data_IF_925602472384
#
_entry.id   IF_925602472384
#
_cell.length_a   1.000
_cell.length_b   1.000
_cell.length_c   1.000
_cell.angle_alpha   90.00
_cell.angle_beta   90.00
_cell.angle_gamma   90.00
#
_symmetry.space_group_name_H-M   'P 1'
#
loop_
_entity.id
_entity.type
_entity.pdbx_description
1 polymer ?
#
# COMPACT_ATOMS: atom_id res chain seq x y z
N UNK A 1 14.14 5.22 18.37
CA UNK A 1 13.65 4.48 19.38
C UNK A 1 12.05 4.43 19.25
N UNK A 2 12.04 5.64 20.16
CA UNK A 2 10.66 5.81 20.55
C UNK A 2 9.45 6.03 19.59
N UNK A 3 9.66 7.03 18.83
CA UNK A 3 9.09 7.21 17.81
C UNK A 3 8.86 5.76 16.22
N UNK A 4 9.74 5.27 16.47
CA UNK A 4 9.61 3.98 14.91
C UNK A 4 8.44 2.85 15.83
N UNK A 5 8.66 2.64 16.90
CA UNK A 5 7.81 1.82 17.82
C UNK A 5 6.05 2.35 17.49
N UNK A 6 6.05 3.37 18.20
CA UNK A 6 4.72 4.23 18.34
C UNK A 6 4.37 4.58 16.55
N UNK A 7 5.14 4.53 15.73
CA UNK A 7 4.57 4.82 14.58
C UNK A 7 4.18 3.27 14.22
N UNK A 8 5.03 2.26 14.41
CA UNK A 8 4.46 0.92 13.90
C UNK A 8 2.93 0.21 14.50
N UNK A 9 2.98 0.58 16.21
CA UNK A 9 2.13 0.60 16.91
C UNK A 9 0.98 1.01 16.25
N UNK A 10 0.76 2.23 15.40
CA UNK A 10 -0.55 3.31 15.09
C UNK A 10 -0.80 2.29 14.11
N UNK A 11 0.12 1.95 13.29
CA UNK A 11 -0.22 1.24 11.82
C UNK A 11 -0.70 0.33 11.85
N UNK A 12 -0.02 -0.70 12.46
CA UNK A 12 -0.32 -2.15 13.02
C UNK A 12 -1.23 -2.59 14.04
N UNK A 13 -1.56 -1.88 14.95
CA UNK A 13 -1.90 -1.80 15.82
C UNK A 13 -1.77 -2.51 17.16
N UNK A 14 -1.57 -2.84 18.42
CA UNK A 14 -0.56 -2.82 19.67
C UNK A 14 -0.86 -4.33 19.83
N UNK A 15 -1.80 -5.21 19.35
CA UNK A 15 -2.51 -6.38 19.25
C UNK A 15 -1.55 -7.45 18.01
N UNK A 16 -0.69 -6.81 16.90
CA UNK A 16 0.03 -6.89 15.52
C UNK A 16 0.61 -8.46 16.23
N UNK A 17 0.67 -9.45 15.42
CA UNK A 17 1.70 -10.49 15.87
C UNK A 17 2.84 -10.40 15.26
N UNK A 18 3.04 -9.51 14.01
CA UNK A 18 4.32 -8.93 13.23
C UNK A 18 4.83 -8.39 14.06
N UNK A 19 4.67 -7.68 15.10
CA UNK A 19 4.79 -6.82 16.39
C UNK A 19 5.66 -7.73 17.50
N UNK A 20 4.72 -8.59 17.98
CA UNK A 20 4.88 -9.34 19.13
C UNK A 20 6.09 -10.39 18.85
N UNK A 21 5.98 -10.59 17.45
CA UNK A 21 7.36 -11.78 16.73
C UNK A 21 7.90 -10.96 16.48
N UNK A 22 8.50 -9.49 16.54
CA UNK A 22 9.66 -8.60 16.12
C UNK A 22 10.16 -8.97 14.58
N UNK A 23 9.47 -8.97 13.57
CA UNK A 23 9.06 -9.10 12.19
C UNK A 23 8.65 -7.81 11.37
N UNK A 24 8.64 -6.83 12.81
CA UNK A 24 8.60 -5.48 12.13
C UNK A 24 9.95 -4.63 11.95
N UNK A 25 10.36 -3.78 10.93
CA UNK A 25 11.98 -2.92 10.74
C UNK A 25 11.15 -1.60 10.82
N UNK A 26 11.82 -0.74 11.57
CA UNK A 26 11.01 0.72 11.57
C UNK A 26 11.86 1.57 11.06
N UNK A 27 12.00 2.22 10.19
CA UNK A 27 12.93 3.52 9.55
C UNK A 27 12.67 4.86 9.66
N UNK A 28 12.74 5.85 10.03
CA UNK A 28 11.98 7.27 10.41
C UNK A 28 12.57 7.99 8.91
N UNK A 29 12.41 8.71 7.80
CA UNK A 29 12.42 9.18 6.93
C UNK A 29 12.31 10.55 6.84
N UNK A 30 12.84 11.18 5.60
CA UNK A 30 12.28 12.80 5.69
C UNK A 30 10.81 13.06 4.59
N UNK A 31 9.70 13.04 5.52
CA UNK A 31 8.33 12.98 5.11
C UNK A 31 8.31 11.43 4.26
N UNK A 32 6.51 12.00 3.77
CA UNK A 32 6.00 10.74 3.02
C UNK A 32 7.23 10.70 1.78
N UNK A 33 7.61 11.78 1.19
CA UNK A 33 8.57 11.42 0.00
C UNK A 33 9.85 10.77 0.08
N UNK A 34 10.62 11.09 1.27
CA UNK A 34 11.51 10.19 1.68
C UNK A 34 10.86 9.37 1.61
N UNK A 35 10.33 8.57 2.64
CA UNK A 35 9.88 6.93 2.85
C UNK A 35 9.56 6.58 1.93
N UNK A 36 8.86 6.74 0.80
CA UNK A 36 8.44 6.33 -0.40
C UNK A 36 9.99 6.19 -1.17
N UNK A 37 10.86 7.53 -1.53
CA UNK A 37 11.79 7.04 -1.91
C UNK A 37 12.89 6.33 -0.80
N UNK A 38 12.94 5.85 -0.31
CA UNK A 38 13.82 4.84 0.83
C UNK A 38 12.63 3.56 0.53
N UNK A 39 11.60 2.93 0.37
CA UNK A 39 11.31 1.90 -0.40
C UNK A 39 11.31 2.07 -1.41
N UNK A 40 11.67 2.42 -2.13
CA UNK A 40 11.97 2.71 -3.96
C UNK A 40 13.70 2.33 -4.20
N UNK A 41 14.77 2.50 -2.93
CA UNK A 41 15.86 1.73 -3.33
C UNK A 41 15.72 0.52 -2.61
N UNK A 42 15.24 0.19 -1.85
CA UNK A 42 14.75 -1.10 -1.12
C UNK A 42 14.06 -1.80 -1.89
N UNK A 43 13.63 -1.56 -3.04
CA UNK A 43 12.53 -2.26 -3.56
C UNK A 43 13.79 -2.89 -4.84
N UNK A 44 14.49 -1.58 -5.37
CA UNK A 44 15.38 -1.84 -6.53
C UNK A 44 16.01 -2.92 -6.17
N UNK A 45 17.24 -2.16 -5.11
CA UNK A 45 18.49 -2.83 -5.07
C UNK A 45 18.53 -3.82 -4.18
N UNK A 46 17.95 -4.14 -2.90
CA UNK A 46 17.98 -5.33 -2.01
C UNK A 46 16.65 -6.29 -2.57
N UNK A 47 15.35 -6.15 -2.93
CA UNK A 47 14.51 -6.88 -3.55
C UNK A 47 14.69 -7.47 -5.28
N UNK A 48 15.16 -6.62 -5.84
CA UNK A 48 15.18 -6.84 -7.40
C UNK A 48 13.91 -6.41 -7.63
N UNK A 49 13.21 -5.47 -7.91
CA UNK A 49 11.77 -5.21 -8.26
C UNK A 49 12.14 -4.54 -9.51
N UNK A 50 11.97 -4.65 -10.25
CA UNK A 50 12.31 -3.43 -11.31
C UNK A 50 10.96 -2.90 -12.07
N UNK A 51 9.85 -3.66 -11.78
CA UNK A 51 8.36 -2.66 -12.36
C UNK A 51 7.86 -2.37 -11.21
N UNK A 52 6.73 -1.25 -10.71
CA UNK A 52 5.97 -0.84 -9.47
C UNK A 52 4.55 -0.73 -10.46
N UNK A 53 3.52 -1.13 -9.40
CA UNK A 53 2.20 -0.92 -10.37
C UNK A 53 1.24 0.00 -9.02
N UNK A 54 0.98 1.16 -9.96
CA UNK A 54 -0.23 2.20 -9.20
C UNK A 54 -1.34 2.46 -9.24
N UNK A 55 -1.97 2.85 -8.86
CA UNK A 55 -3.23 2.80 -9.44
C UNK A 55 -3.49 4.38 -10.28
N UNK A 56 -4.40 4.12 -11.29
CA UNK A 56 -4.79 5.05 -12.79
C UNK A 56 -6.15 5.84 -11.94
N UNK A 57 -6.36 7.13 -11.60
CA UNK A 57 -4.85 8.16 -10.93
C UNK A 57 -4.70 7.54 -9.78
N UNK A 58 -3.18 8.00 -9.91
CA UNK A 58 -2.29 7.95 -8.48
C UNK A 58 -1.65 9.67 -7.86
N UNK A 59 -1.34 9.60 -6.76
CA UNK A 59 -0.52 11.12 -6.62
C UNK A 59 0.68 10.78 -7.58
N UNK A 60 0.80 12.47 -8.47
CA UNK A 60 1.41 12.57 -9.28
C UNK A 60 2.57 12.31 -9.07
N UNK A 61 3.55 12.35 -7.60
CA UNK A 61 5.04 12.37 -7.13
C UNK A 61 5.26 10.77 -7.26
N UNK A 62 4.00 9.70 -7.14
CA UNK A 62 4.32 8.20 -7.43
C UNK A 62 5.73 8.01 -8.69
N UNK A 63 4.61 8.49 -9.37
CA UNK A 63 5.62 8.57 -11.28
C UNK A 63 7.02 8.83 -10.96
N UNK A 64 7.19 10.13 -9.87
CA UNK A 64 8.48 10.77 -10.28
C UNK A 64 9.35 9.88 -9.61
N UNK A 65 9.11 9.65 -8.31
CA UNK A 65 10.02 8.75 -6.90
C UNK A 65 10.03 7.50 -7.37
N UNK A 66 9.40 6.76 -7.74
CA UNK A 66 9.77 5.10 -8.30
C UNK A 66 10.66 5.16 -9.55
N UNK A 67 10.16 6.36 -10.50
CA UNK A 67 10.96 6.17 -11.86
C UNK A 67 12.48 6.74 -11.62
N UNK A 68 12.71 7.98 -10.59
CA UNK A 68 13.48 8.11 -10.16
C UNK A 68 14.98 7.37 -9.30
N UNK A 69 14.30 6.30 -8.97
CA UNK A 69 14.95 4.64 -8.05
C UNK A 69 15.26 3.86 -9.25
N UNK A 70 14.83 4.44 -10.62
CA UNK A 70 15.03 3.13 -11.93
C UNK A 70 14.05 2.34 -12.03
N UNK A 71 12.64 1.96 -11.71
CA UNK A 71 11.97 1.45 -11.26
C UNK A 71 10.87 2.24 -12.53
N UNK A 72 10.42 0.23 -13.24
CA UNK A 72 9.61 0.95 -14.44
C UNK A 72 7.71 0.98 -13.85
N UNK A 73 7.26 2.45 -14.05
CA UNK A 73 5.92 2.16 -13.16
C UNK A 73 4.94 2.29 -14.78
N UNK A 74 3.96 0.95 -13.97
CA UNK A 74 2.62 0.80 -14.66
C UNK A 74 1.72 1.05 -14.09
N UNK A 75 0.67 1.07 -14.16
CA UNK A 75 -0.85 1.37 -13.79
C UNK A 75 -1.81 0.28 -14.10
N UNK A 76 -2.60 0.08 -13.07
CA UNK A 76 -3.84 -0.50 -12.95
C UNK A 76 -5.09 0.60 -12.75
N UNK A 77 -6.45 -0.34 -13.76
CA UNK A 77 -7.26 0.46 -13.30
C UNK A 77 -7.73 0.45 -11.68
N UNK A 78 -8.56 1.74 -11.63
CA UNK A 78 -9.25 2.03 -10.07
C UNK A 78 -10.18 2.63 -9.89
N UNK A 79 -10.76 3.96 -10.81
CA UNK A 79 -11.59 4.24 -11.07
C UNK A 79 -12.66 4.51 -12.09
N UNK A 80 -13.89 4.60 -11.92
CA UNK A 80 -15.08 4.86 -13.48
C UNK A 80 -14.34 5.45 -14.02
N UNK A 81 -15.22 5.66 -15.56
CA UNK A 81 -14.72 6.30 -16.30
C UNK A 81 -15.26 7.76 -15.96
N UNK A 82 -16.48 7.63 -14.97
CA UNK A 82 -16.99 9.18 -14.76
C UNK A 82 -16.12 9.61 -13.62
N UNK A 83 -15.33 9.19 -12.74
CA UNK A 83 -14.53 9.31 -12.35
C UNK A 83 -15.20 10.05 -10.86
N UNK A 84 -16.40 8.85 -10.44
CA UNK A 84 -16.89 9.17 -9.42
C UNK A 84 -17.21 7.85 -8.18
N UNK A 85 -16.78 6.85 -8.88
CA UNK A 85 -16.36 5.66 -8.12
C UNK A 85 -15.40 4.69 -8.21
N UNK A 86 -15.13 4.05 -7.08
CA UNK A 86 -14.04 2.48 -7.09
C UNK A 86 -14.55 1.85 -8.73
N UNK A 87 -13.69 1.69 -9.25
CA UNK A 87 -14.00 0.25 -10.04
C UNK A 87 -13.38 -1.01 -9.51
N UNK A 88 -14.22 -1.29 -9.13
CA UNK A 88 -13.45 -2.85 -7.92
C UNK A 88 -13.16 -3.96 -8.56
N UNK A 89 -14.19 -4.04 -9.58
CA UNK A 89 -14.19 -5.32 -10.54
C UNK A 89 -12.85 -5.43 -11.32
N UNK A 90 -12.62 -3.91 -11.93
CA UNK A 90 -11.52 -3.98 -13.04
C UNK A 90 -10.25 -3.80 -12.65
N UNK A 91 -9.97 -2.71 -10.82
CA UNK A 91 -8.98 -3.12 -10.51
C UNK A 91 -8.61 -4.77 -10.33
N UNK A 92 -9.54 -5.37 -9.42
CA UNK A 92 -9.61 -6.86 -9.21
C UNK A 92 -8.33 -7.74 -10.17
N UNK A 93 -9.18 -7.45 -11.33
CA UNK A 93 -8.70 -8.20 -12.93
C UNK A 93 -7.69 -7.50 -13.02
N UNK A 94 -7.54 -6.39 -13.17
CA UNK A 94 -5.79 -6.41 -13.59
C UNK A 94 -4.73 -6.70 -12.48
N UNK A 95 -4.96 -6.69 -11.53
CA UNK A 95 -4.28 -7.06 -10.17
C UNK A 95 -3.90 -8.75 -10.41
N UNK A 96 -4.83 -9.08 -10.71
CA UNK A 96 -4.99 -10.78 -10.87
C UNK A 96 -4.10 -11.22 -11.87
N UNK A 97 -4.03 -10.52 -12.62
CA UNK A 97 -2.99 -10.96 -13.93
C UNK A 97 -2.08 -10.53 -14.11
N UNK A 98 -1.54 -9.92 -13.01
CA UNK A 98 0.00 -9.46 -12.33
C UNK A 98 0.90 -10.97 -12.22
N UNK A 99 1.90 -10.93 -12.68
CA UNK A 99 2.98 -11.87 -12.14
C UNK A 99 2.99 -12.48 -10.63
N UNK A 100 3.64 -13.26 -10.38
CA UNK A 100 3.93 -13.32 -9.08
C UNK A 100 5.30 -12.27 -8.61
N UNK A 101 4.81 -11.61 -7.48
CA UNK A 101 6.41 -10.46 -6.87
C UNK A 101 6.29 -9.70 -7.23
N UNK A 102 5.10 -9.31 -8.35
CA UNK A 102 4.98 -7.97 -8.74
C UNK A 102 4.77 -6.71 -7.28
N UNK A 103 5.40 -5.78 -7.27
CA UNK A 103 5.06 -4.66 -6.49
C UNK A 103 4.07 -3.81 -6.54
N UNK A 104 2.77 -3.53 -5.94
CA UNK A 104 1.56 -2.74 -6.10
C UNK A 104 1.79 -1.70 -5.18
N UNK A 105 1.51 -0.52 -5.47
CA UNK A 105 1.36 0.60 -4.37
C UNK A 105 0.04 1.04 -4.08
N UNK A 106 -0.79 0.62 -2.42
CA UNK A 106 -1.71 1.08 -2.25
C UNK A 106 -2.11 2.29 -1.42
N UNK A 107 -2.82 2.67 -1.40
CA UNK A 107 -3.12 4.11 -0.32
C UNK A 107 -4.23 3.33 0.59
N UNK A 108 -3.60 3.49 1.91
CA UNK A 108 -4.13 2.90 2.88
C UNK A 108 -5.84 3.39 3.36
N UNK A 109 -5.86 4.97 2.90
CA UNK A 109 -7.33 5.52 2.91
C UNK A 109 -7.14 6.50 2.25
N UNK A 110 -7.91 7.64 2.14
CA UNK A 110 -7.95 8.49 1.13
C UNK A 110 -7.17 8.67 0.08
N UNK A 111 -7.73 7.80 -0.87
CA UNK A 111 -6.90 7.77 -2.05
C UNK A 111 -6.97 8.87 -2.56
N UNK A 112 -5.48 9.58 -3.29
CA UNK A 112 -4.95 10.58 -3.51
C UNK A 112 -4.89 10.14 -4.99
N UNK A 113 -5.73 11.24 -6.17
CA UNK A 113 -6.23 12.18 -5.59
C UNK A 113 -7.99 11.73 -5.71
N UNK A 114 -8.51 10.45 -5.86
CA UNK A 114 -10.00 10.14 -6.01
C UNK A 114 -10.11 10.14 -4.43
N UNK A 115 -9.85 10.04 -3.34
CA UNK A 115 -11.29 9.97 -2.20
C UNK A 115 -11.77 8.62 -2.36
N UNK A 116 -11.78 7.85 -3.51
CA UNK A 116 -12.40 6.45 -3.20
C UNK A 116 -11.93 5.53 -2.73
N UNK A 117 -12.09 5.09 -1.77
CA UNK A 117 -11.55 3.74 -0.95
C UNK A 117 -11.81 2.10 -1.20
N UNK A 118 -11.73 1.34 -1.33
CA UNK A 118 -12.60 0.35 -1.25
C UNK A 118 -12.79 0.00 0.17
N UNK A 119 -13.82 -0.87 -0.29
CA UNK A 119 -14.39 -1.14 1.75
C UNK A 119 -13.92 -2.06 2.36
N UNK A 120 -13.92 -2.29 3.42
CA UNK A 120 -13.48 -3.32 4.37
C UNK A 120 -13.78 -4.62 4.02
N UNK A 121 -14.74 -4.60 3.19
CA UNK A 121 -14.99 -6.65 2.54
C UNK A 121 -14.04 -6.62 1.18
N UNK A 122 -13.63 -5.26 0.57
CA UNK A 122 -13.05 -5.53 -0.98
C UNK A 122 -11.41 -5.42 -0.35
N UNK A 123 -11.28 -4.91 0.48
CA UNK A 123 -10.02 -5.03 1.40
C UNK A 123 -9.43 -6.19 1.86
N UNK A 124 -10.36 -6.90 2.74
CA UNK A 124 -10.37 -8.27 2.61
C UNK A 124 -10.25 -9.16 1.42
N UNK A 125 -10.88 -9.00 0.40
CA UNK A 125 -10.96 -9.86 -0.88
C UNK A 125 -9.77 -9.45 -1.61
N UNK A 126 -9.11 -8.65 -1.67
CA UNK A 126 -7.86 -8.02 -2.04
C UNK A 126 -6.28 -8.29 -1.15
N UNK A 127 -6.67 -8.45 0.58
CA UNK A 127 -5.80 -9.30 1.09
C UNK A 127 -5.24 -10.79 0.60
N UNK A 128 -6.70 -11.50 -0.09
CA UNK A 128 -6.36 -12.62 -0.18
C UNK A 128 -6.29 -13.14 -1.55
N UNK A 129 -6.34 -12.05 -2.42
CA UNK A 129 -5.88 -11.83 -3.73
C UNK A 129 -4.06 -11.95 -3.54
N UNK A 130 -3.74 -10.67 -2.84
CA UNK A 130 -2.43 -10.69 -3.04
C UNK A 130 -1.35 -11.97 -2.46
N UNK A 131 -2.12 -12.29 -1.20
CA UNK A 131 -1.76 -13.60 -0.76
C UNK A 131 -1.36 -14.88 -1.74
N UNK A 132 -3.25 -15.07 -2.33
CA UNK A 132 -2.97 -15.96 -3.91
C UNK A 132 -1.94 -15.89 -4.90
N UNK A 133 -1.68 -14.86 -4.90
CA UNK A 133 -0.79 -14.72 -6.45
C UNK A 133 0.67 -14.10 -6.24
N UNK A 134 0.97 -14.00 -4.83
CA UNK A 134 2.56 -14.01 -4.68
C UNK A 134 3.17 -12.29 -4.55
N UNK A 135 1.95 -11.41 -4.33
CA UNK A 135 1.85 -10.24 -4.31
C UNK A 135 2.55 -9.27 -3.45
N UNK A 136 3.04 -8.04 -3.58
CA UNK A 136 3.96 -7.42 -3.03
C UNK A 136 3.29 -6.55 -2.54
N UNK A 137 2.55 -5.78 -1.42
CA UNK A 137 2.18 -4.77 -1.14
C UNK A 137 3.10 -3.50 -0.82
N UNK A 138 2.73 -2.36 -1.18
CA UNK A 138 3.16 -1.54 -0.67
C UNK A 138 2.58 -0.38 -0.16
N UNK A 139 1.79 0.10 1.12
CA UNK A 139 1.27 0.90 1.33
C UNK A 139 1.66 2.10 1.38
N UNK A 140 1.05 3.40 1.02
CA UNK A 140 1.23 4.43 1.54
C UNK A 140 -0.20 5.38 2.20
N UNK A 141 0.64 5.54 3.86
CA UNK A 141 -0.69 5.77 4.55
C UNK A 141 -0.36 7.39 5.06
N UNK A 142 -0.59 8.07 4.44
CA UNK A 142 -0.61 9.19 4.78
C UNK A 142 -1.92 9.77 5.42
N UNK A 143 -2.78 9.39 5.66
CA UNK A 143 -3.85 10.07 6.24
C UNK A 143 -4.56 9.27 7.20
N UNK A 144 -3.81 8.36 7.58
CA UNK A 144 -4.51 7.68 8.90
C UNK A 144 -4.80 8.72 10.05
N UNK A 145 -5.79 8.96 10.63
CA UNK A 145 -6.77 9.34 11.35
C UNK A 145 -7.38 10.55 10.89
N UNK A 146 -6.91 10.95 9.57
CA UNK A 146 -7.93 12.44 9.37
C UNK A 146 -8.82 11.78 8.13
N UNK A 147 -8.91 10.89 7.33
CA UNK A 147 -9.89 10.14 6.64
C UNK A 147 -11.33 10.05 7.42
N UNK A 148 -11.10 9.67 8.38
CA UNK A 148 -12.63 8.87 8.76
C UNK A 148 -12.94 9.72 10.34
N UNK A 149 -11.49 10.32 10.94
CA UNK A 149 -11.30 11.01 12.30
C UNK A 149 -11.40 9.85 13.06
N UNK A 150 -10.98 8.58 12.88
CA UNK A 150 -10.54 7.80 13.63
C UNK A 150 -9.55 6.67 12.71
N UNK A 151 -8.19 6.31 13.44
CA UNK A 151 -7.26 6.24 13.33
C UNK A 151 -7.07 4.66 13.17
N UNK A 152 -7.76 4.08 13.79
CA UNK A 152 -8.28 2.03 13.63
C UNK A 152 -9.16 1.52 12.42
N UNK A 153 -10.25 2.82 12.09
CA UNK A 153 -10.78 2.61 11.15
C UNK A 153 -10.07 2.78 9.74
N UNK A 154 -9.13 3.94 9.96
CA UNK A 154 -8.37 4.19 8.42
C UNK A 154 -6.92 3.06 8.23
N UNK A 155 -6.72 2.63 9.71
CA UNK A 155 -5.77 1.47 9.47
C UNK A 155 -6.02 -0.02 8.82
N UNK A 156 -7.77 -0.05 8.28
CA UNK A 156 -8.37 -1.04 8.06
C UNK A 156 -7.41 -1.84 7.23
N UNK A 157 -7.14 -1.50 6.03
CA UNK A 157 -6.61 -1.98 4.77
C UNK A 157 -5.34 -2.31 5.27
N UNK A 158 -4.45 -2.01 6.02
CA UNK A 158 -3.04 -2.68 6.25
C UNK A 158 -3.46 -4.16 6.95
N UNK A 159 -4.36 -3.35 8.34
CA UNK A 159 -4.47 -4.61 9.24
C UNK A 159 -5.32 -5.71 8.82
N UNK A 160 -6.09 -5.53 7.33
CA UNK A 160 -6.74 -6.47 7.01
C UNK A 160 -5.50 -8.03 6.25
N UNK A 161 -4.31 -6.95 5.38
CA UNK A 161 -3.46 -7.64 4.68
C UNK A 161 -2.48 -8.23 5.95
N UNK A 162 -2.24 -7.65 7.13
CA UNK A 162 -1.43 -8.60 8.11
C UNK A 162 -2.63 -9.48 8.55
N UNK A 163 -3.76 -9.73 9.18
CA UNK A 163 -4.32 -11.09 9.37
C UNK A 163 -4.24 -12.00 7.78
N UNK A 164 -4.43 -11.57 7.11
CA UNK A 164 -4.38 -12.58 5.97
C UNK A 164 -2.93 -12.98 5.50
N UNK A 165 -2.02 -12.72 6.26
CA UNK A 165 -0.69 -13.33 6.23
C UNK A 165 -0.21 -12.21 4.56
N UNK A 166 -0.55 -11.48 3.92
CA UNK A 166 -0.32 -11.26 2.89
C UNK A 166 0.76 -10.35 3.06
N UNK A 167 1.38 -9.49 3.84
CA UNK A 167 2.27 -8.36 4.50
C UNK A 167 3.30 -9.36 4.26
N UNK A 168 4.80 -9.28 3.75
CA UNK A 168 5.89 -9.29 3.72
C UNK A 168 6.70 -9.94 4.91
#
# INVERSE_FOLDING_TARGET
AAFGKLASEFVLGTDSAALKEGRVATVQALSGTGALRVCAALLKEVAKVDVIHLSQPSWGNHHKIFGAAGLEVRSHRYIDASQTALEFGAMKEDLAALPPGSCVVLHACAHNPTGCDPTEAQWAELADLFLAKELVPLFDAAYQGYASGNPDVDAAAVRAFEKAGALP
#
